data_IF_764184071216
#
_entry.id   IF_764184071216
#
_cell.length_a   1.000
_cell.length_b   1.000
_cell.length_c   1.000
_cell.angle_alpha   90.00
_cell.angle_beta   90.00
_cell.angle_gamma   90.00
#
_symmetry.space_group_name_H-M   'P 1'
#
loop_
_entity.id
_entity.type
_entity.pdbx_description
1 polymer ?
#
# COMPACT_ATOMS: atom_id res chain seq x y z
N UNK A 1 25.28 25.24 9.19
CA UNK A 1 24.93 24.03 7.97
C UNK A 1 23.92 23.52 8.75
N UNK A 2 22.71 23.13 8.34
CA UNK A 2 21.79 22.10 8.17
C UNK A 2 22.13 21.31 7.59
N UNK A 3 22.61 20.14 8.35
CA UNK A 3 22.21 18.63 7.35
C UNK A 3 20.89 19.13 6.53
N UNK A 4 20.87 18.56 5.53
CA UNK A 4 20.08 17.81 4.65
C UNK A 4 19.04 16.63 5.59
N UNK A 5 18.40 17.33 5.98
CA UNK A 5 18.07 15.73 6.73
C UNK A 5 17.30 14.79 5.69
N UNK A 6 17.85 13.66 5.63
CA UNK A 6 17.36 12.09 5.16
C UNK A 6 15.45 12.36 5.92
N UNK A 7 14.69 11.96 4.68
CA UNK A 7 13.14 12.25 5.00
C UNK A 7 12.77 10.85 5.67
N UNK A 8 13.51 9.79 5.42
CA UNK A 8 13.29 8.24 6.46
C UNK A 8 14.85 8.48 6.81
N UNK A 9 14.78 8.69 8.34
CA UNK A 9 15.76 8.07 9.67
C UNK A 9 15.12 7.43 10.50
N UNK A 10 16.02 6.60 11.12
CA UNK A 10 15.71 6.55 12.73
C UNK A 10 16.95 7.10 13.44
N UNK A 11 16.59 6.72 14.52
CA UNK A 11 17.80 6.97 15.91
C UNK A 11 18.20 5.50 16.38
N UNK A 12 19.52 5.19 15.71
CA UNK A 12 20.17 3.97 15.99
C UNK A 12 20.58 3.79 18.20
N UNK A 13 20.78 3.20 18.77
CA UNK A 13 20.91 2.94 20.05
C UNK A 13 21.83 3.40 20.58
N UNK A 14 23.52 3.57 19.62
CA UNK A 14 24.58 4.23 19.81
C UNK A 14 24.44 6.04 19.74
N UNK A 15 23.14 6.01 19.34
CA UNK A 15 22.41 7.81 19.54
C UNK A 15 22.58 8.66 18.01
N UNK A 16 23.77 7.86 17.31
CA UNK A 16 23.61 8.20 16.01
C UNK A 16 22.03 8.50 14.95
N UNK A 17 21.84 9.30 13.70
CA UNK A 17 21.15 9.01 13.29
C UNK A 17 21.50 8.51 11.68
N UNK A 18 20.41 7.56 11.21
CA UNK A 18 20.67 6.60 10.34
C UNK A 18 19.36 6.41 9.42
N UNK A 19 19.98 6.54 7.93
CA UNK A 19 19.03 6.22 6.96
C UNK A 19 18.56 5.06 6.94
N UNK A 20 16.72 5.28 6.85
CA UNK A 20 16.20 3.99 6.79
C UNK A 20 15.98 3.29 5.80
N UNK A 21 17.03 2.42 5.78
CA UNK A 21 17.21 1.55 4.67
C UNK A 21 15.85 0.30 4.32
N UNK A 22 15.60 -0.13 2.93
CA UNK A 22 14.63 -1.18 2.70
C UNK A 22 14.49 -2.39 4.09
N UNK A 23 16.39 -2.77 3.95
CA UNK A 23 16.29 -4.25 4.77
C UNK A 23 16.27 -3.89 6.51
N UNK A 24 16.54 -2.37 6.71
CA UNK A 24 16.56 -2.16 8.22
C UNK A 24 14.60 -2.02 8.25
N UNK A 25 14.09 -1.32 7.31
CA UNK A 25 12.83 -1.26 7.77
C UNK A 25 11.99 -2.73 7.77
N UNK A 26 12.01 -3.92 6.45
CA UNK A 26 11.95 -4.90 6.77
C UNK A 26 11.28 -5.53 7.80
N UNK A 27 12.64 -5.61 8.62
CA UNK A 27 13.17 -6.45 9.75
C UNK A 27 12.58 -5.92 11.28
N UNK A 28 12.54 -4.19 10.94
CA UNK A 28 11.36 -3.90 11.73
C UNK A 28 10.39 -4.58 12.00
N UNK A 29 9.84 -4.23 10.42
CA UNK A 29 8.37 -4.99 10.42
C UNK A 29 8.33 -6.58 10.73
N UNK A 30 8.90 -7.20 9.90
CA UNK A 30 8.91 -8.35 10.75
C UNK A 30 8.90 -9.07 11.96
N UNK A 31 10.05 -8.50 12.66
CA UNK A 31 9.90 -8.67 14.31
C UNK A 31 8.35 -8.49 14.75
N UNK A 32 7.91 -7.14 14.43
CA UNK A 32 6.54 -6.78 14.91
C UNK A 32 5.48 -7.93 14.22
N UNK A 33 5.58 -8.28 13.14
CA UNK A 33 4.69 -9.20 13.06
C UNK A 33 5.18 -10.93 13.59
N UNK A 34 6.38 -11.37 13.77
CA UNK A 34 6.62 -12.36 14.57
C UNK A 34 6.20 -12.07 16.07
N UNK A 35 6.50 -10.97 16.28
CA UNK A 35 6.14 -11.22 18.24
C UNK A 35 4.12 -11.29 18.25
N UNK A 36 3.82 -10.98 17.15
CA UNK A 36 2.39 -10.97 17.15
C UNK A 36 1.83 -11.67 16.83
N UNK A 37 2.12 -12.71 16.20
CA UNK A 37 1.95 -14.17 15.29
C UNK A 37 1.47 -14.45 14.38
N UNK A 38 1.76 -12.98 13.86
CA UNK A 38 0.83 -12.85 12.05
C UNK A 38 2.40 -13.31 11.02
N UNK A 39 1.88 -13.68 9.82
CA UNK A 39 3.13 -14.07 9.03
C UNK A 39 3.58 -12.69 8.40
N UNK A 40 5.00 -12.86 8.02
CA UNK A 40 5.89 -11.92 7.08
C UNK A 40 5.98 -11.46 6.13
N UNK A 41 5.94 -10.64 6.37
CA UNK A 41 5.50 -9.36 5.35
C UNK A 41 7.23 -9.11 4.02
N UNK A 42 6.91 -9.34 2.95
CA UNK A 42 7.83 -8.33 1.67
C UNK A 42 7.72 -7.80 1.76
N UNK A 43 8.28 -6.56 0.94
CA UNK A 43 8.65 -5.64 0.48
C UNK A 43 7.81 -5.38 -0.63
N UNK A 44 7.34 -5.83 -1.49
CA UNK A 44 6.23 -6.31 -2.82
C UNK A 44 4.49 -6.45 -1.73
N UNK A 45 4.79 -7.00 -0.69
CA UNK A 45 3.47 -7.20 -0.08
C UNK A 45 2.56 -5.49 0.45
N UNK A 46 3.54 -4.76 0.82
CA UNK A 46 3.46 -2.99 1.00
C UNK A 46 2.80 -2.53 -0.19
N UNK A 47 3.19 -2.90 -1.68
CA UNK A 47 2.74 -2.10 -2.71
C UNK A 47 0.79 -2.90 -2.85
N UNK A 48 1.19 -4.05 -3.24
CA UNK A 48 0.05 -5.06 -3.49
C UNK A 48 -1.35 -4.64 -2.67
N UNK A 49 -0.26 -4.67 -0.67
CA UNK A 49 -2.08 -4.12 0.28
C UNK A 49 -2.60 -2.51 0.04
N UNK A 50 -1.63 -1.84 -0.46
CA UNK A 50 -1.69 -0.18 -0.58
C UNK A 50 -2.59 -0.32 -1.57
N UNK A 51 -2.35 -1.26 -3.10
CA UNK A 51 -3.40 -0.99 -3.96
C UNK A 51 -4.66 -1.63 -3.61
N UNK A 52 -4.65 -2.70 -3.02
CA UNK A 52 -6.08 -3.41 -2.40
C UNK A 52 -6.51 -2.16 -1.68
N UNK A 53 -6.29 -1.65 -0.66
CA UNK A 53 -6.92 -0.51 0.38
C UNK A 53 -7.27 0.57 -0.61
N UNK A 54 -6.68 1.25 -0.97
CA UNK A 54 -7.18 2.34 -2.68
C UNK A 54 -8.43 1.54 -3.46
N UNK A 55 -8.52 0.45 -3.60
CA UNK A 55 -9.68 -0.34 -4.88
C UNK A 55 -10.43 -0.68 -4.53
N UNK A 56 -10.71 -0.99 -2.59
CA UNK A 56 -11.48 -1.12 -1.78
C UNK A 56 -12.59 0.38 -1.08
N UNK A 57 -11.63 1.14 -1.57
CA UNK A 57 -12.01 2.53 -0.92
C UNK A 57 -12.65 3.25 -2.41
N UNK A 58 -12.85 2.24 -3.23
CA UNK A 58 -13.51 2.74 -5.14
C UNK A 58 -12.66 3.54 -5.38
N UNK A 59 -11.44 3.99 -5.18
CA UNK A 59 -10.65 5.12 -6.26
C UNK A 59 -10.22 4.38 -7.22
N UNK A 60 -10.45 4.91 -8.05
CA UNK A 60 -10.29 4.70 -9.95
C UNK A 60 -9.08 3.82 -10.27
N UNK A 61 -9.07 2.60 -10.86
CA UNK A 61 -8.00 1.74 -11.19
C UNK A 61 -6.93 2.96 -11.42
N UNK A 62 -7.14 3.47 -12.69
CA UNK A 62 -5.57 4.22 -13.39
C UNK A 62 -4.90 5.42 -12.41
N UNK A 63 -5.87 5.98 -11.13
CA UNK A 63 -5.72 6.44 -10.16
C UNK A 63 -4.27 5.87 -9.50
N UNK A 64 -5.25 4.20 -9.10
CA UNK A 64 -3.98 3.43 -8.19
C UNK A 64 -2.78 3.14 -8.99
N UNK A 65 -2.95 2.95 -10.40
CA UNK A 65 -2.35 2.94 -11.76
C UNK A 65 -0.77 3.45 -11.30
N UNK A 66 -1.14 4.98 -11.44
CA UNK A 66 -0.67 6.00 -11.29
C UNK A 66 0.34 6.24 -9.83
N UNK A 67 -0.30 6.18 -8.95
CA UNK A 67 -0.03 6.56 -7.29
C UNK A 67 1.34 5.13 -6.92
N UNK A 68 0.69 3.81 -7.09
CA UNK A 68 1.94 3.10 -7.31
C UNK A 68 2.79 2.87 -8.57
N UNK A 69 3.07 3.55 -9.69
CA UNK A 69 4.50 3.71 -10.98
C UNK A 69 3.93 2.14 -11.35
N UNK A 70 2.34 1.37 -11.55
CA UNK A 70 2.46 -0.10 -11.86
C UNK A 70 2.39 -0.09 -13.82
N UNK A 71 3.21 -1.00 -14.27
CA UNK A 71 2.71 -1.01 -15.67
C UNK A 71 1.38 -1.28 -16.05
N UNK A 72 0.86 -0.54 -17.07
CA UNK A 72 -0.15 -0.96 -17.62
C UNK A 72 -0.97 -2.63 -17.22
N UNK A 73 -0.59 -3.41 -17.54
CA UNK A 73 -0.86 -4.70 -16.87
C UNK A 73 -0.84 -5.31 -15.94
N UNK A 74 -0.29 -4.57 -15.14
CA UNK A 74 0.67 -5.55 -13.92
C UNK A 74 -0.78 -5.30 -12.78
N UNK A 75 -1.26 -4.27 -13.11
CA UNK A 75 -2.99 -3.88 -11.86
C UNK A 75 -3.75 -4.86 -12.50
N UNK A 76 -3.77 -5.03 -13.61
CA UNK A 76 -4.82 -5.29 -14.38
C UNK A 76 -5.02 -7.06 -14.23
N UNK A 77 -3.42 -7.70 -13.81
CA UNK A 77 -3.36 -9.14 -13.84
C UNK A 77 -3.54 -9.19 -12.48
N UNK A 78 -3.45 -8.46 -11.12
CA UNK A 78 -3.51 -8.53 -9.98
C UNK A 78 -5.08 -8.66 -9.68
N UNK A 79 -5.82 -7.23 -10.35
CA UNK A 79 -7.13 -7.56 -10.47
C UNK A 79 -8.32 -8.97 -10.67
N UNK A 80 -7.92 -9.32 -11.85
CA UNK A 80 -8.21 -10.44 -12.27
C UNK A 80 -8.34 -11.46 -11.72
N UNK A 81 -7.33 -12.06 -11.25
CA UNK A 81 -6.91 -12.81 -10.00
C UNK A 81 -7.87 -12.76 -8.30
N UNK A 82 -7.79 -11.03 -8.48
CA UNK A 82 -8.81 -11.45 -7.30
C UNK A 82 -9.80 -10.61 -7.11
N UNK A 83 -10.65 -11.70 -7.54
CA UNK A 83 -11.96 -11.34 -8.01
C UNK A 83 -13.24 -10.67 -7.13
N UNK A 84 -12.65 -10.80 -5.81
CA UNK A 84 -13.78 -10.13 -4.99
C UNK A 84 -13.57 -8.62 -4.18
N UNK A 85 -11.89 -8.33 -5.09
CA UNK A 85 -11.77 -6.82 -4.68
C UNK A 85 -12.54 -5.98 -5.99
N UNK A 86 -12.86 -6.54 -7.38
CA UNK A 86 -13.59 -7.20 -8.28
C UNK A 86 -15.12 -6.25 -8.00
N UNK A 87 -15.43 -7.12 -7.25
CA UNK A 87 -17.61 -6.84 -6.97
C UNK A 87 -17.44 -5.98 -6.12
N UNK A 88 -16.33 -5.50 -5.04
CA UNK A 88 -16.68 -4.40 -4.18
C UNK A 88 -16.58 -3.19 -4.24
N UNK A 89 -16.28 -3.21 -5.48
CA UNK A 89 -15.42 -1.78 -6.28
C UNK A 89 -17.01 -1.79 -7.23
N UNK A 90 -17.38 -2.47 -7.70
CA UNK A 90 -18.87 -2.37 -9.15
C UNK A 90 -19.70 -2.02 -8.12
N UNK A 91 -19.66 -2.83 -6.99
CA UNK A 91 -21.00 -2.52 -6.04
C UNK A 91 -20.98 -1.56 -5.59
N UNK A 92 -19.42 -0.95 -5.28
CA UNK A 92 -19.65 0.65 -3.86
C UNK A 92 -20.11 1.81 -5.38
N UNK A 93 -19.54 1.65 -6.66
CA UNK A 93 -19.72 2.62 -7.74
C UNK A 93 -20.95 2.07 -7.85
N UNK A 94 -21.90 1.12 -7.76
CA UNK A 94 -23.56 1.76 -8.35
C UNK A 94 -24.10 1.88 -7.01
N UNK A 95 -23.86 2.03 -6.24
CA UNK A 95 -24.11 2.31 -4.83
C UNK A 95 -24.36 3.97 -5.17
N UNK A 96 -22.97 4.56 -5.41
CA UNK A 96 -22.68 5.97 -5.69
C UNK A 96 -23.55 6.30 -6.59
N UNK A 97 -23.34 6.03 -7.61
CA UNK A 97 -24.21 6.26 -8.87
C UNK A 97 -25.72 6.50 -8.45
N UNK A 98 -26.77 5.52 -7.93
CA UNK A 98 -28.12 5.26 -7.70
C UNK A 98 -28.00 6.45 -6.90
N UNK A 99 -27.26 6.66 -5.30
CA UNK A 99 -27.55 7.63 -4.60
C UNK A 99 -27.14 8.73 -5.08
N UNK A 100 -26.44 9.09 -6.01
CA UNK A 100 -26.27 10.71 -7.15
C UNK A 100 -27.52 10.90 -7.73
N UNK A 101 -28.19 9.92 -8.24
CA UNK A 101 -29.43 10.10 -8.86
C UNK A 101 -31.22 10.86 -7.90
N UNK A 102 -30.74 10.62 -6.86
CA UNK A 102 -31.66 11.31 -5.99
C UNK A 102 -31.87 12.69 -5.41
N UNK A 103 -31.63 13.46 -6.37
CA UNK A 103 -31.70 14.92 -6.34
C UNK A 103 -32.92 15.92 -6.90
#
# INVERSE_FOLDING_TARGET
MRHAGRLFSYRAREGSHRQLTSSAFLRRIKHILEASGRAVLNNHSFRSGGATFYLREGVHTDHVRNLGRWSSNALDRYWRQHKEIAIQVLSKAGKLALDSGRV
#
